data_IF_673021473147
#
_entry.id   IF_673021473147
#
_cell.length_a   1.000
_cell.length_b   1.000
_cell.length_c   1.000
_cell.angle_alpha   90.00
_cell.angle_beta   90.00
_cell.angle_gamma   90.00
#
_symmetry.space_group_name_H-M   'P 1'
#
loop_
_entity.id
_entity.type
_entity.pdbx_description
1 polymer ?
#
# COMPACT_ATOMS: atom_id res chain seq x y z
N UNK A 1 -25.66 26.01 9.82
CA UNK A 1 -26.95 25.06 8.89
C UNK A 1 -26.54 24.76 7.39
N UNK A 2 -27.44 26.09 6.46
CA UNK A 2 -26.78 26.03 5.44
C UNK A 2 -25.74 26.14 4.24
N UNK A 3 -24.81 26.69 5.41
CA UNK A 3 -23.27 26.65 4.96
C UNK A 3 -22.32 25.11 4.89
N UNK A 4 -23.37 24.02 6.09
CA UNK A 4 -22.85 22.93 6.12
C UNK A 4 -23.08 22.04 4.78
N UNK A 5 -24.68 22.28 4.39
CA UNK A 5 -25.56 21.23 3.38
C UNK A 5 -23.98 21.73 2.17
N UNK A 6 -24.36 23.03 2.08
CA UNK A 6 -23.42 23.15 0.58
C UNK A 6 -21.77 22.67 0.61
N UNK A 7 -20.83 22.52 2.04
CA UNK A 7 -19.92 21.86 1.64
C UNK A 7 -19.76 20.48 1.31
N UNK A 8 -21.38 19.81 2.29
CA UNK A 8 -21.43 18.67 2.26
C UNK A 8 -21.53 17.84 0.80
N UNK A 9 -21.79 18.61 -0.27
CA UNK A 9 -22.91 18.46 -1.47
C UNK A 9 -21.38 18.60 -2.45
N UNK A 10 -20.21 19.74 -1.99
CA UNK A 10 -19.11 19.79 -3.19
C UNK A 10 -18.40 18.74 -3.15
N UNK A 11 -18.38 18.06 -1.77
CA UNK A 11 -17.37 16.75 -1.30
C UNK A 11 -17.98 15.45 -1.87
N UNK A 12 -18.97 15.25 -2.63
CA UNK A 12 -19.65 14.38 -2.77
C UNK A 12 -20.10 14.24 -4.05
N UNK A 13 -19.78 15.57 -4.58
CA UNK A 13 -19.54 15.81 -6.40
C UNK A 13 -18.40 15.79 -6.94
N UNK A 14 -17.14 15.86 -5.72
CA UNK A 14 -15.61 14.92 -6.02
C UNK A 14 -15.53 14.02 -6.10
N UNK A 15 -16.12 13.20 -5.74
CA UNK A 15 -16.44 11.76 -5.63
C UNK A 15 -16.85 10.93 -6.61
N UNK A 16 -18.00 11.59 -7.55
CA UNK A 16 -18.65 10.89 -8.53
C UNK A 16 -18.03 11.39 -9.79
N UNK A 17 -16.76 11.95 -10.18
CA UNK A 17 -15.66 11.79 -11.17
C UNK A 17 -15.23 11.21 -11.57
N UNK A 18 -15.56 9.92 -11.46
CA UNK A 18 -15.22 8.45 -12.50
C UNK A 18 -15.13 9.07 -13.64
N UNK A 19 -14.84 9.76 -14.38
CA UNK A 19 -14.95 9.61 -15.96
C UNK A 19 -14.61 8.65 -16.22
N UNK A 20 -15.38 7.47 -17.32
CA UNK A 20 -15.23 6.71 -17.73
C UNK A 20 -14.04 6.81 -18.53
N UNK A 21 -12.70 6.41 -18.13
CA UNK A 21 -11.76 6.61 -18.83
C UNK A 21 -11.40 5.36 -20.49
N UNK A 22 -11.81 5.73 -21.30
CA UNK A 22 -11.17 4.73 -22.14
C UNK A 22 -10.07 3.89 -21.44
N UNK A 23 -10.33 2.55 -21.68
CA UNK A 23 -9.36 1.37 -21.11
C UNK A 23 -7.78 2.30 -20.83
N UNK A 24 -7.51 2.07 -19.92
CA UNK A 24 -5.93 2.50 -19.73
C UNK A 24 -5.17 1.74 -20.78
N UNK A 25 -4.57 2.46 -21.73
CA UNK A 25 -3.51 1.76 -22.72
C UNK A 25 -3.03 0.75 -22.36
N UNK A 26 -2.77 -0.32 -22.90
CA UNK A 26 -2.32 -1.16 -22.55
C UNK A 26 -0.78 -0.54 -21.55
N UNK A 27 -0.14 0.32 -21.53
CA UNK A 27 1.26 0.85 -21.24
C UNK A 27 0.84 1.50 -19.96
N UNK A 28 -0.70 2.20 -19.63
CA UNK A 28 -1.03 2.83 -18.74
C UNK A 28 -1.46 2.09 -17.03
N UNK A 29 -1.96 0.69 -18.23
CA UNK A 29 -1.85 -0.15 -17.16
C UNK A 29 -1.44 -1.09 -16.32
N UNK A 30 -0.17 -1.29 -17.12
CA UNK A 30 1.01 -1.89 -16.95
C UNK A 30 1.71 -0.96 -15.92
N UNK A 31 1.96 0.49 -15.83
CA UNK A 31 2.39 1.47 -15.26
C UNK A 31 1.51 1.52 -14.10
N UNK A 32 0.14 1.00 -14.03
CA UNK A 32 -0.88 1.25 -12.75
C UNK A 32 -0.56 0.06 -11.65
N UNK A 33 0.08 -0.81 -12.66
CA UNK A 33 0.17 -2.49 -11.69
C UNK A 33 1.30 -2.30 -11.04
N UNK A 34 2.56 -1.53 -11.82
CA UNK A 34 3.65 -2.00 -11.07
C UNK A 34 3.87 -0.61 -9.88
N UNK A 35 2.86 0.51 -10.02
CA UNK A 35 2.38 1.21 -8.87
C UNK A 35 2.34 0.32 -7.79
N UNK A 36 0.92 -0.21 -7.71
CA UNK A 36 0.29 -1.36 -7.47
C UNK A 36 1.39 -2.05 -6.37
N UNK A 37 1.89 -2.77 -7.16
CA UNK A 37 3.45 -3.42 -6.62
C UNK A 37 4.15 -3.05 -5.91
N UNK A 38 4.99 -1.92 -6.79
CA UNK A 38 5.80 -1.31 -5.90
C UNK A 38 5.01 -1.03 -4.12
N UNK A 39 3.98 -0.09 -4.28
CA UNK A 39 3.06 0.46 -3.08
C UNK A 39 3.26 -1.43 -1.82
N UNK A 40 2.33 -2.14 -2.63
CA UNK A 40 2.45 -3.42 -1.84
C UNK A 40 3.75 -4.02 -1.00
N UNK A 41 4.55 -3.74 -1.91
CA UNK A 41 6.27 -4.16 -1.47
C UNK A 41 6.66 -2.94 -0.71
N UNK A 42 6.46 -1.88 -0.56
CA UNK A 42 6.72 -1.12 0.48
C UNK A 42 6.07 -1.15 1.84
N UNK A 43 4.94 -1.74 1.72
CA UNK A 43 4.36 -1.95 2.65
C UNK A 43 4.59 -2.62 3.48
N UNK A 44 5.31 -4.02 2.95
CA UNK A 44 6.15 -5.14 3.61
C UNK A 44 7.16 -5.04 3.92
N UNK A 45 7.86 -4.19 3.32
CA UNK A 45 9.32 -3.33 4.01
C UNK A 45 9.46 -2.67 4.64
N UNK A 46 7.92 -1.87 4.92
CA UNK A 46 7.64 -0.97 5.98
C UNK A 46 6.97 -2.02 7.23
N UNK A 47 6.37 -3.09 7.53
CA UNK A 47 6.00 -4.19 8.39
C UNK A 47 7.64 -4.82 8.86
N UNK A 48 8.61 -5.20 7.61
CA UNK A 48 9.46 -5.53 8.44
C UNK A 48 10.53 -4.81 9.24
N UNK A 49 10.42 -3.65 8.62
CA UNK A 49 11.34 -2.79 9.84
C UNK A 49 10.44 -1.76 11.18
N UNK A 50 9.27 -2.08 10.94
CA UNK A 50 8.41 -2.04 11.98
C UNK A 50 8.84 -3.23 13.28
N UNK A 51 8.56 -4.33 12.75
CA UNK A 51 8.68 -5.51 13.42
C UNK A 51 10.67 -4.95 14.37
N UNK A 52 11.66 -4.74 13.46
CA UNK A 52 13.14 -5.13 13.61
C UNK A 52 13.29 -3.38 15.17
N UNK A 53 11.98 -2.55 14.67
CA UNK A 53 12.44 -1.20 15.65
C UNK A 53 11.73 -1.55 16.94
N UNK A 54 10.19 -2.90 17.02
CA UNK A 54 10.03 -3.08 18.24
C UNK A 54 11.04 -4.21 18.83
N UNK A 55 11.45 -4.86 18.21
CA UNK A 55 12.28 -5.95 18.60
C UNK A 55 13.67 -5.43 19.18
N UNK A 56 13.73 -4.48 18.92
CA UNK A 56 15.02 -3.41 19.09
C UNK A 56 14.29 -2.83 20.65
N UNK A 57 13.67 -2.03 20.73
CA UNK A 57 12.82 -1.42 22.16
C UNK A 57 12.83 -2.27 23.17
N UNK A 58 12.11 -3.88 22.76
CA UNK A 58 11.61 -4.61 23.70
C UNK A 58 13.20 -4.89 24.24
N UNK A 59 14.33 -5.48 23.51
CA UNK A 59 15.59 -5.63 23.76
C UNK A 59 16.28 -4.88 24.90
N UNK A 60 15.89 -3.11 24.75
CA UNK A 60 16.58 -2.33 25.19
C UNK A 60 15.90 -2.15 26.92
N UNK A 61 14.32 -3.13 26.84
CA UNK A 61 13.52 -2.44 28.47
C UNK A 61 13.52 -3.74 28.72
N UNK A 62 14.26 -4.96 28.45
CA UNK A 62 13.71 -6.32 28.72
C UNK A 62 13.83 -6.57 30.04
N UNK A 63 13.26 -7.09 30.82
CA UNK A 63 13.21 -7.55 32.47
C UNK A 63 13.88 -8.63 31.96
N UNK A 64 14.90 -9.41 32.79
CA UNK A 64 15.49 -10.71 33.18
C UNK A 64 14.62 -11.73 33.18
N UNK A 65 14.95 -12.82 32.24
CA UNK A 65 13.89 -14.35 31.99
C UNK A 65 12.23 -13.78 31.55
N UNK A 66 12.49 -12.76 30.89
CA UNK A 66 11.42 -12.48 29.34
C UNK A 66 11.89 -13.37 28.40
N UNK A 67 11.39 -13.77 27.32
CA UNK A 67 11.71 -14.80 26.31
C UNK A 67 11.70 -13.40 24.91
N UNK A 68 12.89 -13.74 24.10
CA UNK A 68 13.59 -12.78 23.15
C UNK A 68 12.45 -12.80 22.18
N UNK A 69 12.02 -11.34 21.32
CA UNK A 69 10.95 -11.24 20.87
C UNK A 69 11.42 -12.23 19.54
N UNK A 70 9.99 -11.90 18.72
CA UNK A 70 9.98 -13.11 17.66
C UNK A 70 10.73 -12.87 16.25
N UNK A 71 11.03 -13.73 15.38
CA UNK A 71 11.59 -13.35 14.31
C UNK A 71 11.13 -12.56 13.12
N UNK A 72 11.40 -10.97 12.96
CA UNK A 72 11.07 -10.92 11.57
C UNK A 72 12.05 -11.00 10.35
N UNK A 73 10.92 -11.66 9.63
CA UNK A 73 11.12 -11.73 8.10
C UNK A 73 11.15 -10.98 7.35
N UNK A 74 12.39 -11.24 6.56
CA UNK A 74 12.50 -10.25 5.60
C UNK A 74 11.75 -10.24 4.31
N UNK A 75 11.06 -8.95 3.52
CA UNK A 75 10.32 -9.37 2.69
C UNK A 75 11.55 -9.79 1.05
N UNK A 76 11.21 -10.78 0.25
CA UNK A 76 12.18 -11.09 -0.23
C UNK A 76 12.17 -9.60 -1.37
N UNK A 77 13.51 -10.01 -2.26
CA UNK A 77 13.45 -8.94 -3.54
C UNK A 77 12.35 -8.84 -4.21
N UNK A 78 11.87 -7.25 -4.46
CA UNK A 78 11.11 -7.16 -5.26
C UNK A 78 10.86 -7.52 -6.81
N UNK A 79 10.30 -8.13 -7.37
CA UNK A 79 10.38 -8.97 -8.55
C UNK A 79 8.95 -7.77 -9.46
N UNK A 80 9.39 -6.94 -10.52
CA UNK A 80 8.01 -6.61 -11.41
C UNK A 80 7.15 -7.29 -11.44
N UNK A 81 5.77 -7.09 -12.05
CA UNK A 81 4.81 -7.86 -12.41
C UNK A 81 5.11 -7.71 -13.85
N UNK A 82 5.46 -8.72 -14.23
CA UNK A 82 5.37 -9.30 -15.95
C UNK A 82 4.05 -8.88 -16.15
N UNK A 83 3.45 -7.62 -17.58
CA UNK A 83 2.47 -7.24 -18.27
C UNK A 83 1.95 -8.03 -18.96
N UNK A 84 1.01 -8.75 -18.14
CA UNK A 84 0.04 -10.01 -18.76
C UNK A 84 -0.91 -9.52 -20.20
N UNK A 85 -0.78 -9.97 -21.24
CA UNK A 85 -1.32 -9.79 -22.49
C UNK A 85 -2.79 -9.75 -22.49
N UNK A 86 -3.59 -8.31 -23.08
CA UNK A 86 -4.73 -7.63 -22.75
C UNK A 86 -5.57 -9.20 -23.16
N UNK A 87 -6.02 -9.70 -22.51
CA UNK A 87 -7.34 -10.55 -23.17
C UNK A 87 -7.85 -10.51 -24.12
N UNK A 88 -7.89 -10.43 -25.07
CA UNK A 88 -8.23 -10.74 -26.63
C UNK A 88 -9.97 -11.07 -26.20
N UNK A 89 -10.90 -9.80 -26.63
CA UNK A 89 -11.94 -9.99 -26.92
C UNK A 89 -12.75 -10.27 -28.54
#
# INVERSE_FOLDING_TARGET
MKKIIAFTIGALVASSAFAFFPPLSPEAQAAADLKKAKTAYAGKVGAFKLCQVQNKIADQYKVSGTPAPGACVAPPPFVPPVAAAPAAK
#
